data_IF_171933470155
#
_entry.id   IF_171933470155
#
_cell.length_a   1.000
_cell.length_b   1.000
_cell.length_c   1.000
_cell.angle_alpha   90.00
_cell.angle_beta   90.00
_cell.angle_gamma   90.00
#
_symmetry.space_group_name_H-M   'P 1'
#
loop_
_entity.id
_entity.type
_entity.pdbx_description
1 polymer ?
#
# COMPACT_ATOMS: atom_id res chain seq x y z
N UNK A 1 16.65 -18.31 32.27
CA UNK A 1 15.57 -18.10 31.94
C UNK A 1 16.03 -17.65 30.33
N UNK A 2 15.94 -18.87 29.53
CA UNK A 2 16.68 -18.79 28.33
C UNK A 2 16.24 -17.79 27.54
N UNK A 3 16.20 -16.90 26.59
CA UNK A 3 15.80 -16.07 25.60
C UNK A 3 15.47 -17.47 24.10
N UNK A 4 14.01 -17.40 24.18
CA UNK A 4 13.57 -18.32 22.87
C UNK A 4 14.25 -17.76 21.53
N UNK A 5 15.28 -18.57 21.00
CA UNK A 5 16.09 -18.38 19.60
C UNK A 5 14.70 -17.84 18.61
N UNK A 6 14.77 -17.55 17.62
CA UNK A 6 13.78 -16.73 16.89
C UNK A 6 13.61 -18.00 15.74
N UNK A 7 12.70 -18.38 15.87
CA UNK A 7 12.89 -19.41 13.94
C UNK A 7 13.21 -18.56 12.80
N UNK A 8 14.32 -18.39 13.27
CA UNK A 8 14.81 -18.45 11.84
C UNK A 8 15.05 -19.90 10.98
N UNK A 9 14.35 -19.70 9.93
CA UNK A 9 14.49 -20.82 9.29
C UNK A 9 15.69 -21.21 8.56
N UNK A 10 16.06 -22.39 8.53
CA UNK A 10 17.91 -23.08 7.76
C UNK A 10 17.72 -22.54 6.87
N UNK A 11 18.80 -22.33 6.29
CA UNK A 11 18.52 -22.50 4.51
C UNK A 11 18.19 -23.86 3.66
N UNK A 12 18.39 -24.48 4.83
CA UNK A 12 17.78 -25.87 4.09
C UNK A 12 16.13 -26.47 4.03
N UNK A 13 15.54 -25.70 5.35
CA UNK A 13 14.11 -25.04 5.02
C UNK A 13 13.78 -24.54 4.26
N UNK A 14 14.17 -23.23 4.05
CA UNK A 14 13.70 -22.21 3.25
C UNK A 14 14.02 -23.16 1.68
N UNK A 15 15.18 -23.96 1.38
CA UNK A 15 15.40 -24.56 0.39
C UNK A 15 14.30 -25.63 0.38
N UNK A 16 13.35 -26.41 0.76
CA UNK A 16 12.49 -27.51 0.82
C UNK A 16 11.27 -26.81 0.68
N UNK A 17 10.63 -24.98 1.13
CA UNK A 17 9.74 -24.73 1.00
C UNK A 17 9.44 -24.11 -0.44
N UNK A 18 10.51 -23.22 -0.99
CA UNK A 18 10.87 -23.33 -2.10
C UNK A 18 10.19 -24.11 -3.40
N UNK A 19 11.00 -25.59 -2.95
CA UNK A 19 11.20 -26.57 -4.05
C UNK A 19 9.55 -27.28 -3.91
N UNK A 20 8.79 -27.31 -3.20
CA UNK A 20 7.66 -27.49 -2.52
C UNK A 20 6.55 -26.33 -3.12
N UNK A 21 6.57 -25.21 -3.33
CA UNK A 21 6.00 -24.29 -4.01
C UNK A 21 6.25 -24.33 -5.40
N UNK A 22 7.51 -24.60 -5.59
CA UNK A 22 7.61 -24.91 -7.10
C UNK A 22 7.11 -26.23 -7.93
N UNK A 23 6.81 -27.07 -6.96
CA UNK A 23 6.21 -28.60 -7.15
C UNK A 23 4.46 -28.05 -7.51
N UNK A 24 4.27 -27.51 -6.64
CA UNK A 24 2.67 -26.96 -6.58
C UNK A 24 2.61 -26.02 -7.95
N UNK A 25 3.44 -25.01 -7.79
CA UNK A 25 3.22 -24.12 -9.48
C UNK A 25 3.31 -25.26 -10.82
N UNK A 26 3.91 -26.21 -10.61
CA UNK A 26 4.01 -26.86 -11.58
C UNK A 26 3.08 -27.84 -11.96
N UNK A 27 2.24 -28.09 -11.01
CA UNK A 27 1.15 -28.79 -10.67
C UNK A 27 -0.16 -27.98 -11.15
N UNK A 28 -0.05 -26.74 -10.77
CA UNK A 28 -0.72 -25.79 -11.25
C UNK A 28 -0.82 -25.20 -12.87
N UNK A 29 0.25 -25.06 -13.27
CA UNK A 29 0.71 -25.27 -14.64
C UNK A 29 -0.08 -26.31 -15.90
N UNK A 30 0.05 -27.42 -15.01
CA UNK A 30 -0.07 -28.95 -15.45
C UNK A 30 -1.15 -29.15 -15.14
N UNK A 31 -2.86 -28.05 -14.79
CA UNK A 31 -3.75 -28.34 -14.92
C UNK A 31 -4.95 -28.50 -14.03
N UNK A 32 -4.50 -27.88 -12.32
CA UNK A 32 -4.54 -27.68 -11.60
C UNK A 32 -6.11 -26.49 -11.35
N UNK A 33 -7.36 -27.15 -11.12
CA UNK A 33 -8.58 -26.08 -11.33
C UNK A 33 -8.80 -24.80 -10.24
N UNK A 34 -7.34 -24.10 -10.67
CA UNK A 34 -7.82 -22.87 -9.53
C UNK A 34 -7.91 -21.99 -10.23
N UNK A 35 -8.61 -21.02 -8.98
CA UNK A 35 -9.13 -19.72 -9.86
C UNK A 35 -8.55 -19.00 -9.84
N UNK A 36 -8.01 -17.82 -10.84
CA UNK A 36 -7.20 -16.77 -10.85
C UNK A 36 -6.71 -15.79 -10.40
N UNK A 37 -7.52 -15.81 -8.75
CA UNK A 37 -6.86 -14.96 -7.90
C UNK A 37 -6.16 -16.02 -6.99
N UNK A 38 -6.25 -17.28 -7.12
CA UNK A 38 -5.72 -18.61 -6.44
C UNK A 38 -4.26 -18.20 -7.06
N UNK A 39 -3.97 -18.43 -7.92
CA UNK A 39 -3.16 -18.40 -9.24
C UNK A 39 -2.48 -17.51 -8.74
N UNK A 40 -2.98 -16.03 -8.66
CA UNK A 40 -2.19 -14.76 -8.52
C UNK A 40 -1.56 -14.98 -7.35
N UNK A 41 -2.02 -15.53 -5.81
CA UNK A 41 -1.65 -15.30 -5.12
C UNK A 41 -0.65 -16.76 -4.81
N UNK A 42 -0.29 -17.89 -5.09
CA UNK A 42 0.41 -18.53 -5.62
C UNK A 42 2.09 -17.84 -6.12
N UNK A 43 1.71 -17.71 -7.34
CA UNK A 43 2.96 -16.13 -7.92
C UNK A 43 3.24 -15.71 -6.33
N UNK A 44 2.34 -14.38 -6.60
CA UNK A 44 3.21 -13.79 -5.52
C UNK A 44 3.92 -14.34 -4.33
N UNK A 45 3.21 -15.26 -3.50
CA UNK A 45 4.24 -15.63 -2.28
C UNK A 45 5.51 -16.72 -2.79
N UNK A 46 5.08 -17.20 -4.15
CA UNK A 46 6.78 -18.10 -4.33
C UNK A 46 7.86 -16.50 -4.64
N UNK A 47 7.10 -15.64 -5.29
CA UNK A 47 8.51 -14.37 -6.08
C UNK A 47 8.77 -14.07 -4.47
N UNK A 48 8.21 -13.88 -3.44
CA UNK A 48 8.19 -13.44 -2.65
C UNK A 48 9.53 -14.10 -1.65
N UNK A 49 8.95 -15.36 -1.46
CA UNK A 49 10.22 -16.34 -0.82
C UNK A 49 11.57 -16.27 -1.74
N UNK A 50 11.66 -16.24 -2.76
CA UNK A 50 12.94 -16.32 -3.70
C UNK A 50 12.98 -14.46 -3.38
N UNK A 51 12.70 -13.39 -3.40
CA UNK A 51 13.13 -12.31 -2.92
C UNK A 51 13.91 -12.55 -1.34
N UNK A 52 13.24 -13.22 -0.53
CA UNK A 52 14.21 -13.54 0.91
C UNK A 52 15.20 -14.34 0.90
N UNK A 53 15.21 -15.41 0.12
CA UNK A 53 16.49 -15.68 -0.01
C UNK A 53 17.89 -15.15 -0.85
N UNK A 54 17.14 -14.37 -1.76
CA UNK A 54 18.15 -13.57 -2.31
C UNK A 54 18.47 -12.42 -1.33
N UNK A 55 17.54 -12.31 -0.59
CA UNK A 55 18.34 -10.80 1.32
C UNK A 55 18.82 -11.67 1.84
N UNK A 56 18.69 -12.77 2.17
CA UNK A 56 19.58 -13.85 3.03
C UNK A 56 21.33 -13.43 2.40
N UNK A 57 21.46 -13.87 1.57
CA UNK A 57 23.21 -13.82 0.43
C UNK A 57 23.77 -11.91 0.56
N UNK A 58 22.55 -11.28 0.82
CA UNK A 58 22.66 -9.79 1.22
C UNK A 58 22.97 -9.73 2.56
N UNK A 59 22.86 -10.20 3.76
CA UNK A 59 23.10 -10.11 5.06
C UNK A 59 21.54 -9.67 5.34
N UNK A 60 20.48 -9.62 4.81
CA UNK A 60 18.94 -9.37 5.15
C UNK A 60 18.31 -8.39 4.18
N UNK A 61 17.41 -7.84 4.03
CA UNK A 61 16.52 -6.87 3.60
C UNK A 61 17.58 -5.32 3.89
N UNK A 62 17.22 -4.40 3.11
CA UNK A 62 18.17 -3.51 2.93
C UNK A 62 17.12 -2.14 3.78
N UNK A 63 18.02 -1.12 4.91
CA UNK A 63 16.88 -0.30 4.94
C UNK A 63 16.96 1.21 3.90
N UNK A 64 16.42 1.87 4.07
CA UNK A 64 16.21 3.27 3.79
C UNK A 64 16.28 4.36 4.72
N UNK A 65 16.56 5.15 4.49
CA UNK A 65 16.60 6.73 5.09
C UNK A 65 15.15 7.16 5.12
N UNK A 66 14.54 7.48 6.46
CA UNK A 66 13.33 8.25 6.07
C UNK A 66 12.95 9.91 6.35
N UNK A 67 12.50 10.70 6.00
CA UNK A 67 12.18 11.89 5.96
C UNK A 67 12.64 12.93 7.80
N UNK A 68 11.52 11.98 8.74
CA UNK A 68 11.77 12.22 10.07
C UNK A 68 13.15 11.98 10.33
N UNK A 69 14.01 11.66 9.64
CA UNK A 69 15.69 11.14 10.07
C UNK A 69 15.82 9.65 10.91
N UNK A 70 14.85 8.82 10.47
CA UNK A 70 14.94 7.26 10.87
C UNK A 70 15.25 6.49 9.64
N UNK A 71 15.11 5.53 9.94
CA UNK A 71 15.04 4.16 8.62
C UNK A 71 14.37 2.86 8.84
N UNK A 72 14.19 2.46 7.84
CA UNK A 72 13.09 1.62 7.77
C UNK A 72 13.30 0.39 6.77
N UNK A 73 13.53 -0.45 6.77
CA UNK A 73 13.50 -2.20 6.12
C UNK A 73 12.08 -1.96 5.26
N UNK A 74 12.11 -1.58 3.72
CA UNK A 74 10.31 -1.78 3.30
C UNK A 74 9.97 -2.95 2.87
N UNK A 75 10.70 -4.24 2.56
CA UNK A 75 10.53 -5.60 1.98
C UNK A 75 10.42 -6.32 4.01
N UNK A 76 10.45 -5.65 4.96
CA UNK A 76 10.55 -6.62 6.39
C UNK A 76 10.45 -4.77 7.46
N UNK A 77 9.33 -4.40 7.00
CA UNK A 77 8.99 -3.14 7.94
C UNK A 77 8.64 -3.07 9.24
N UNK A 78 9.22 -2.55 10.14
CA UNK A 78 8.86 -2.74 11.37
C UNK A 78 7.74 -1.52 11.82
N UNK A 79 6.58 -2.10 12.34
CA UNK A 79 5.40 -0.97 12.78
C UNK A 79 5.37 -0.31 13.34
N UNK A 80 6.47 -0.43 14.07
CA UNK A 80 6.68 0.89 15.10
C UNK A 80 7.90 2.09 14.56
N UNK A 81 8.81 1.73 13.51
CA UNK A 81 9.20 2.88 12.58
C UNK A 81 8.21 3.49 11.47
N UNK A 82 7.08 2.84 11.23
CA UNK A 82 6.15 3.82 10.33
C UNK A 82 5.75 4.82 10.75
N UNK A 83 5.23 5.85 10.66
CA UNK A 83 5.11 7.22 11.02
C UNK A 83 3.91 7.84 9.93
N UNK A 84 3.29 8.95 10.08
CA UNK A 84 2.25 9.73 9.78
C UNK A 84 3.25 10.83 9.03
N UNK A 85 4.30 10.98 9.61
CA UNK A 85 5.19 12.71 9.06
C UNK A 85 5.50 11.90 7.71
N UNK A 86 6.36 10.57 8.03
CA UNK A 86 6.95 10.13 6.93
C UNK A 86 6.02 9.51 5.64
N UNK A 87 4.69 9.09 5.90
CA UNK A 87 3.97 9.02 4.84
C UNK A 87 3.44 9.85 4.23
N UNK A 88 3.00 11.33 4.83
CA UNK A 88 2.37 12.41 4.70
C UNK A 88 3.16 13.28 4.11
N UNK A 89 4.94 13.25 4.13
CA UNK A 89 5.84 13.76 3.57
C UNK A 89 6.01 13.11 1.90
N UNK A 90 6.38 11.93 2.00
CA UNK A 90 6.31 10.77 0.97
C UNK A 90 5.46 11.30 0.16
N UNK A 91 4.23 10.91 0.26
CA UNK A 91 3.19 10.73 -0.53
C UNK A 91 2.77 11.89 -1.34
N UNK A 92 2.94 13.21 -0.29
CA UNK A 92 2.69 14.37 -1.28
C UNK A 92 3.70 15.14 -2.54
N UNK A 93 4.62 13.96 -1.91
CA UNK A 93 5.60 14.53 -3.26
C UNK A 93 5.99 13.09 -4.47
N UNK A 94 5.05 12.42 -4.27
CA UNK A 94 4.85 11.15 -5.28
C UNK A 94 3.61 11.35 -6.13
N UNK A 95 3.96 11.53 -7.67
CA UNK A 95 3.40 11.89 -8.31
C UNK A 95 2.73 10.94 -8.98
N UNK A 96 1.14 10.73 -8.64
CA UNK A 96 0.59 9.56 -9.99
C UNK A 96 0.81 9.35 -11.21
N UNK A 97 0.17 8.89 -12.12
CA UNK A 97 0.82 8.38 -13.49
C UNK A 97 1.52 8.70 -13.62
N UNK A 98 2.67 8.26 -12.80
CA UNK A 98 4.36 8.37 -12.89
C UNK A 98 4.42 10.00 -13.78
N UNK A 99 3.62 10.68 -12.94
CA UNK A 99 3.93 11.92 -13.54
C UNK A 99 3.51 12.63 -15.30
N UNK A 100 3.04 11.27 -15.80
CA UNK A 100 2.20 11.64 -17.24
C UNK A 100 0.99 13.15 -17.45
N UNK A 101 0.58 12.73 -16.50
CA UNK A 101 -0.74 13.81 -16.49
C UNK A 101 -0.49 15.04 -17.03
N UNK A 102 -1.71 15.94 -17.10
CA UNK A 102 -1.70 17.33 -17.76
C UNK A 102 -0.61 18.41 -16.47
N UNK A 103 -0.74 18.23 -15.26
CA UNK A 103 -0.01 18.48 -14.07
C UNK A 103 0.24 17.41 -13.04
N UNK A 104 1.08 18.04 -12.01
CA UNK A 104 1.34 17.23 -10.76
C UNK A 104 0.55 17.12 -10.25
N UNK A 105 -0.35 15.83 -10.17
CA UNK A 105 -0.91 15.39 -8.85
C UNK A 105 -0.45 14.18 -7.94
N UNK A 106 -0.82 14.64 -6.77
CA UNK A 106 0.13 13.77 -5.80
C UNK A 106 -0.70 12.44 -5.43
N UNK A 107 0.01 11.43 -5.04
CA UNK A 107 -0.45 10.40 -4.28
C UNK A 107 -1.21 10.65 -2.96
N UNK A 108 -0.88 11.83 -2.41
CA UNK A 108 -1.56 12.26 -0.81
C UNK A 108 -2.82 13.04 -1.25
N UNK A 109 -3.12 13.78 -2.61
CA UNK A 109 -4.35 14.43 -2.73
C UNK A 109 -5.45 13.29 -3.55
N UNK A 110 -4.66 12.16 -3.95
CA UNK A 110 -5.96 10.92 -4.04
C UNK A 110 -6.24 10.93 -2.68
N UNK A 111 -4.65 10.10 -1.99
CA UNK A 111 -5.55 9.54 -0.52
C UNK A 111 -6.37 10.76 0.36
N UNK A 112 -6.62 11.25 0.01
CA UNK A 112 -7.64 12.65 0.98
C UNK A 112 -8.88 12.37 -0.12
N UNK A 113 -8.90 12.16 -0.95
CA UNK A 113 -10.00 11.95 -1.62
C UNK A 113 -11.26 11.15 -1.74
N UNK A 114 -10.38 9.72 -1.77
CA UNK A 114 -10.78 8.17 -1.55
C UNK A 114 -11.29 8.32 -0.04
N UNK A 115 -10.25 8.86 1.22
CA UNK A 115 -10.86 9.32 2.53
C UNK A 115 -11.90 9.91 2.51
N UNK A 116 -12.24 10.98 1.86
CA UNK A 116 -13.77 12.03 2.30
C UNK A 116 -14.76 11.27 1.38
N UNK A 117 -14.33 10.70 0.20
CA UNK A 117 -15.29 9.87 -0.78
C UNK A 117 -16.39 8.64 -0.29
N UNK A 118 -15.44 7.99 0.95
CA UNK A 118 -15.39 7.01 1.76
C UNK A 118 -16.67 7.81 2.92
N UNK A 119 -16.24 8.60 3.35
CA UNK A 119 -17.06 9.52 4.26
C UNK A 119 -18.59 9.55 3.44
N UNK A 120 -18.38 10.26 2.62
CA UNK A 120 -19.70 10.94 1.86
C UNK A 120 -20.47 9.58 1.43
N UNK A 121 -19.72 8.44 1.51
CA UNK A 121 -20.83 7.42 1.23
C UNK A 121 -21.20 6.33 2.40
N UNK A 122 -21.35 6.96 3.80
CA UNK A 122 -21.25 6.23 4.82
C UNK A 122 -20.67 5.17 5.35
N UNK A 123 -19.44 5.26 4.75
CA UNK A 123 -18.02 4.37 5.54
C UNK A 123 -17.73 4.49 6.61
N UNK A 124 -17.69 3.54 7.46
CA UNK A 124 -17.01 3.16 9.07
C UNK A 124 -15.99 4.38 9.17
N UNK A 125 -15.48 4.60 10.34
CA UNK A 125 -14.46 5.20 10.72
C UNK A 125 -13.27 4.64 10.11
N UNK A 126 -13.26 3.10 10.71
CA UNK A 126 -11.91 2.67 10.26
C UNK A 126 -12.11 2.42 8.68
N UNK A 127 -13.23 2.33 7.41
CA UNK A 127 -12.72 2.38 6.60
C UNK A 127 -12.16 4.07 6.22
N UNK A 128 -13.16 5.18 7.11
CA UNK A 128 -12.50 6.43 6.20
C UNK A 128 -11.18 6.47 6.87
N UNK A 129 -10.42 5.89 7.52
CA UNK A 129 -9.11 5.59 8.07
C UNK A 129 -8.14 4.97 7.30
N UNK A 130 -8.51 4.14 6.99
CA UNK A 130 -7.79 3.34 5.89
C UNK A 130 -8.08 3.58 4.38
N UNK A 131 -9.20 4.14 3.80
CA UNK A 131 -9.16 5.26 2.45
C UNK A 131 -7.97 6.22 2.70
N UNK A 132 -7.84 7.15 4.15
CA UNK A 132 -6.71 7.67 4.06
C UNK A 132 -5.00 7.40 3.75
N UNK A 133 -5.03 6.05 4.74
CA UNK A 133 -3.64 5.58 4.70
C UNK A 133 -3.39 3.71 3.46
N UNK A 134 -4.34 3.95 2.69
CA UNK A 134 -4.81 2.59 1.90
C UNK A 134 -3.30 2.37 0.64
N UNK A 135 -2.70 3.76 0.25
CA UNK A 135 -1.46 3.90 -0.31
C UNK A 135 -0.66 4.19 0.45
N UNK A 136 -0.37 3.80 1.96
CA UNK A 136 0.84 4.29 2.61
C UNK A 136 2.22 3.40 1.98
N UNK A 137 2.18 2.39 1.47
CA UNK A 137 3.22 1.62 1.42
C UNK A 137 3.34 2.33 0.63
N UNK A 138 2.92 3.13 -0.61
CA UNK A 138 4.20 4.01 -1.90
C UNK A 138 4.66 4.97 -0.84
N UNK A 139 4.76 5.37 -0.15
CA UNK A 139 5.68 6.01 0.64
C UNK A 139 7.29 5.68 1.03
N UNK A 140 7.08 4.22 0.93
CA UNK A 140 8.22 3.26 0.88
C UNK A 140 8.73 2.84 -0.28
N UNK A 141 7.39 2.73 -1.31
CA UNK A 141 7.66 1.87 -2.74
C UNK A 141 7.69 2.67 -3.77
N UNK A 142 7.26 3.92 -3.62
CA UNK A 142 6.94 4.78 -4.82
C UNK A 142 5.19 4.18 -5.39
N UNK A 143 4.37 5.01 -6.25
CA UNK A 143 3.57 4.57 -7.08
C UNK A 143 3.90 4.12 -8.20
N UNK A 144 3.34 3.10 -8.49
CA UNK A 144 3.92 2.12 -9.28
C UNK A 144 2.33 1.98 -10.47
N UNK A 145 1.79 2.65 -11.86
CA UNK A 145 0.51 2.53 -12.16
C UNK A 145 -0.21 1.55 -12.42
N UNK A 146 -1.11 0.72 -12.29
CA UNK A 146 -1.88 -0.15 -11.82
C UNK A 146 -1.77 -1.09 -13.42
N UNK A 147 -1.65 -0.92 -14.82
CA UNK A 147 -1.35 -1.94 -16.00
C UNK A 147 -0.12 -2.78 -15.42
N UNK A 148 1.27 -1.96 -15.03
CA UNK A 148 2.26 -2.04 -14.66
C UNK A 148 2.82 -2.86 -13.27
N UNK A 149 1.72 -2.41 -12.76
CA UNK A 149 1.79 -3.29 -10.90
C UNK A 149 1.20 -4.61 -10.91
N UNK A 150 0.43 -4.75 -12.09
CA UNK A 150 -0.55 -6.45 -12.48
C UNK A 150 0.37 -7.47 -12.88
N UNK A 151 1.88 -7.27 -13.24
CA UNK A 151 2.61 -7.79 -13.93
C UNK A 151 3.90 -7.74 -12.82
N UNK A 152 4.10 -7.39 -11.79
CA UNK A 152 4.68 -7.33 -10.82
C UNK A 152 4.64 -7.99 -9.65
N UNK A 153 4.57 -9.28 -9.59
CA UNK A 153 4.20 -10.20 -7.99
C UNK A 153 5.02 -9.49 -6.80
N UNK A 154 6.21 -9.52 -7.11
CA UNK A 154 7.37 -9.14 -5.73
C UNK A 154 6.62 -8.38 -5.65
N UNK A 155 6.50 -6.73 -5.96
CA UNK A 155 6.23 -5.44 -5.60
C UNK A 155 4.99 -5.65 -5.00
N UNK A 156 3.52 -6.49 -5.84
CA UNK A 156 1.99 -6.67 -4.81
C UNK A 156 2.08 -7.77 -3.63
N UNK A 157 3.52 -8.52 -3.44
CA UNK A 157 4.00 -9.41 -1.88
C UNK A 157 4.42 -8.25 -1.07
N UNK A 158 5.32 -7.73 -1.39
CA UNK A 158 5.81 -6.40 -0.85
C UNK A 158 5.17 -5.32 0.08
N UNK A 159 4.11 -4.86 -1.19
CA UNK A 159 3.10 -3.41 -0.74
C UNK A 159 1.99 -4.45 0.09
N UNK A 160 1.61 -5.93 -0.04
CA UNK A 160 -0.05 -6.28 1.15
C UNK A 160 1.11 -6.32 2.22
N UNK A 161 2.26 -6.64 2.42
CA UNK A 161 3.30 -7.04 3.56
C UNK A 161 3.23 -6.00 4.19
N UNK A 162 3.88 -4.63 3.61
CA UNK A 162 4.35 -3.25 4.27
C UNK A 162 2.23 -2.24 4.57
N UNK A 163 1.40 -2.96 3.90
CA UNK A 163 -0.01 -2.78 4.08
C UNK A 163 -0.15 -3.55 5.85
N UNK A 164 0.38 -4.66 5.74
CA UNK A 164 -0.08 -5.17 7.15
C UNK A 164 0.45 -4.24 8.39
N UNK A 165 1.54 -3.99 7.98
CA UNK A 165 2.48 -3.37 8.80
C UNK A 165 1.75 -2.11 8.99
N UNK A 166 0.81 -1.46 8.69
CA UNK A 166 0.51 -0.06 8.33
C UNK A 166 -1.00 -0.22 9.62
N UNK A 167 -1.73 -1.01 9.08
CA UNK A 167 -2.49 -1.52 10.08
C UNK A 167 -2.50 -1.71 11.55
N UNK A 168 -1.16 -2.08 11.47
CA UNK A 168 -0.23 -2.50 12.97
C UNK A 168 -0.13 -1.26 13.63
N UNK A 169 1.02 -0.40 12.75
CA UNK A 169 1.37 1.24 12.62
C UNK A 169 0.27 1.86 13.45
N UNK A 170 -0.64 2.03 12.99
CA UNK A 170 -2.20 3.46 13.33
C UNK A 170 -3.24 2.35 13.87
N UNK A 171 -3.19 0.70 14.50
CA UNK A 171 -4.49 0.13 15.07
C UNK A 171 -5.63 0.14 14.24
N UNK A 172 -5.70 0.13 13.19
CA UNK A 172 -6.53 -0.01 12.26
C UNK A 172 -7.42 -1.80 12.84
N UNK A 173 -8.86 -1.33 13.02
CA UNK A 173 -9.60 -2.43 13.16
C UNK A 173 -10.46 -2.90 11.87
N UNK A 174 -9.71 -3.60 10.97
CA UNK A 174 -10.47 -3.43 9.62
C UNK A 174 -11.08 -4.48 9.30
N UNK A 175 -12.74 -4.34 8.84
CA UNK A 175 -13.46 -5.66 8.75
C UNK A 175 -13.47 -5.59 7.00
N UNK A 176 -13.58 -7.06 6.59
CA UNK A 176 -13.40 -7.36 5.06
C UNK A 176 -14.42 -6.24 4.27
N UNK A 177 -15.67 -6.10 4.81
CA UNK A 177 -16.46 -4.87 4.17
C UNK A 177 -15.91 -3.17 3.80
N UNK A 178 -15.16 -2.64 5.10
CA UNK A 178 -14.37 -1.82 5.42
C UNK A 178 -13.05 -1.84 3.92
N UNK A 179 -12.34 -2.72 3.75
CA UNK A 179 -11.46 -3.15 2.74
C UNK A 179 -12.13 -2.82 1.26
N UNK A 180 -12.98 -3.95 1.27
CA UNK A 180 -13.89 -3.44 -0.04
C UNK A 180 -14.78 -2.53 -0.49
N UNK A 181 -15.27 -1.48 0.45
CA UNK A 181 -15.63 -0.24 0.24
C UNK A 181 -14.40 0.52 -0.05
N UNK A 182 -13.35 0.66 0.65
CA UNK A 182 -12.03 1.42 0.09
C UNK A 182 -11.97 1.07 -1.31
N UNK A 183 -11.49 0.12 -1.85
CA UNK A 183 -10.71 -0.55 -2.88
C UNK A 183 -12.07 -0.17 -4.27
N UNK A 184 -13.39 -0.35 -3.61
CA UNK A 184 -14.54 0.01 -4.71
C UNK A 184 -14.58 1.61 -4.83
N UNK A 185 -13.96 2.12 -3.95
CA UNK A 185 -13.78 3.71 -3.65
C UNK A 185 -12.73 4.39 -4.49
N UNK A 186 -11.49 3.93 -4.19
CA UNK A 186 -10.37 3.99 -4.75
C UNK A 186 -10.23 4.02 -6.26
N UNK A 187 -10.89 3.17 -6.61
CA UNK A 187 -10.81 2.31 -7.91
C UNK A 187 -11.83 3.59 -9.12
N UNK A 188 -13.07 3.80 -8.32
CA UNK A 188 -13.86 4.90 -9.26
C UNK A 188 -13.26 6.27 -8.92
N UNK A 189 -12.41 6.37 -8.24
CA UNK A 189 -11.47 8.16 -7.75
C UNK A 189 -10.60 8.13 -8.68
N UNK A 190 -10.14 7.03 -9.04
CA UNK A 190 -8.72 6.80 -10.06
C UNK A 190 -9.41 6.58 -11.21
N UNK A 191 -10.37 6.20 -12.14
CA UNK A 191 -11.05 6.44 -12.29
C UNK A 191 -11.43 7.75 -13.52
N UNK A 192 -11.82 8.46 -12.32
CA UNK A 192 -11.90 10.17 -12.74
C UNK A 192 -10.95 10.74 -12.73
N UNK A 193 -9.77 10.30 -11.87
CA UNK A 193 -8.58 10.89 -12.16
C UNK A 193 -8.04 11.05 -13.25
N UNK A 194 -8.03 9.36 -13.93
CA UNK A 194 -7.45 9.73 -15.48
C UNK A 194 -8.61 10.11 -16.08
N UNK A 195 -9.78 10.66 -16.00
CA UNK A 195 -10.64 11.31 -17.17
C UNK A 195 -10.20 12.84 -17.12
N UNK A 196 -10.09 13.38 -15.90
CA UNK A 196 -9.37 14.73 -15.76
C UNK A 196 -8.09 14.41 -16.07
N UNK A 197 -7.32 13.98 -15.91
CA UNK A 197 -5.40 13.77 -16.18
C UNK A 197 -5.72 13.89 -17.86
N UNK A 198 -6.41 12.72 -18.61
CA UNK A 198 -5.96 12.14 -19.49
C UNK A 198 -7.14 12.41 -20.70
N UNK A 199 -8.07 13.23 -20.24
CA UNK A 199 -9.36 13.68 -20.85
C UNK A 199 -10.69 12.61 -20.80
N UNK A 200 -11.83 13.35 -20.89
CA UNK A 200 -13.24 12.37 -20.70
C UNK A 200 -13.57 11.38 -22.00
N UNK A 201 -13.05 11.92 -23.65
CA UNK A 201 -12.82 10.53 -24.29
C UNK A 201 -12.60 9.64 -24.43
N UNK A 202 -11.25 9.42 -23.24
CA UNK A 202 -10.86 8.03 -23.37
C UNK A 202 -10.79 7.46 -22.29
N UNK A 203 -11.67 7.81 -21.28
CA UNK A 203 -11.43 7.40 -19.66
C UNK A 203 -12.97 7.58 -19.81
N UNK A 204 -13.98 6.64 -18.56
CA UNK A 204 -14.84 6.64 -17.72
C UNK A 204 -14.61 7.46 -16.92
N UNK A 205 -15.92 8.33 -16.91
CA UNK A 205 -16.01 9.34 -15.20
C UNK A 205 -16.79 9.02 -14.73
N UNK A 206 -17.00 8.06 -13.72
CA UNK A 206 -17.70 7.86 -12.68
C UNK A 206 -18.11 9.00 -11.94
N UNK A 207 -19.56 9.14 -11.15
CA UNK A 207 -20.06 10.24 -10.40
C UNK A 207 -19.87 9.87 -9.16
N UNK A 208 -19.14 10.86 -8.36
CA UNK A 208 -18.72 11.03 -7.06
C UNK A 208 -19.16 11.80 -6.29
N UNK A 209 -19.80 11.66 -4.53
CA UNK A 209 -20.29 12.47 -3.98
C UNK A 209 -19.27 13.26 -3.46
N UNK A 210 -17.97 13.59 -4.00
CA UNK A 210 -17.11 14.68 -3.37
C UNK A 210 -16.56 15.04 -4.94
N UNK A 211 -16.64 16.27 -4.63
CA UNK A 211 -15.38 16.71 -5.98
C UNK A 211 -13.80 16.72 -5.60
N UNK A 212 -12.98 16.74 -6.22
CA UNK A 212 -11.55 16.48 -5.47
C UNK A 212 -11.05 18.05 -5.09
N UNK A 213 -10.92 18.45 -3.83
CA UNK A 213 -10.02 19.69 -3.48
C UNK A 213 -9.19 19.90 -4.67
N UNK A 214 -9.15 21.74 -4.54
CA UNK A 214 -8.32 22.23 -5.37
C UNK A 214 -7.10 22.62 -4.72
N UNK A 215 -6.40 21.79 -4.57
CA UNK A 215 -5.30 22.39 -3.65
C UNK A 215 -3.81 22.46 -4.23
N UNK A 216 -3.28 23.29 -4.02
CA UNK A 216 -1.67 23.71 -4.11
C UNK A 216 -1.03 23.01 -3.49
N UNK A 217 0.70 22.68 -4.29
CA UNK A 217 1.15 21.63 -3.40
C UNK A 217 1.68 22.34 -2.40
N UNK A 218 1.39 23.37 -1.81
CA UNK A 218 1.88 23.46 -0.75
C UNK A 218 0.75 23.20 0.42
N UNK A 219 -0.24 23.06 -0.09
CA UNK A 219 -1.47 22.97 0.57
C UNK A 219 -2.01 21.46 1.14
N UNK A 220 -1.18 20.28 -0.07
CA UNK A 220 -1.40 18.91 0.29
C UNK A 220 -1.05 18.57 1.40
N UNK A 221 0.16 18.50 2.19
CA UNK A 221 0.56 18.24 3.33
C UNK A 221 -0.07 18.45 4.50
N UNK A 222 -0.51 19.66 5.00
CA UNK A 222 -1.72 20.79 5.81
C UNK A 222 -2.98 19.75 5.39
N UNK A 223 -3.46 19.61 4.43
CA UNK A 223 -4.82 19.16 4.30
C UNK A 223 -4.79 17.20 4.62
N UNK A 224 -3.71 16.81 4.24
CA UNK A 224 -3.28 15.68 4.59
C UNK A 224 -3.51 15.53 6.28
N UNK A 225 -2.62 15.90 6.81
CA UNK A 225 -2.63 16.20 8.25
C UNK A 225 -3.80 16.31 9.34
N UNK A 226 -4.38 17.52 8.40
CA UNK A 226 -6.04 18.22 8.91
C UNK A 226 -6.78 16.77 8.64
N UNK A 227 -7.13 16.24 7.74
CA UNK A 227 -7.96 14.73 7.45
C UNK A 227 -7.03 13.96 8.61
N UNK A 228 -6.03 13.50 8.68
CA UNK A 228 -5.80 12.15 9.50
C UNK A 228 -6.02 13.06 10.87
N UNK A 229 -5.80 14.35 11.50
CA UNK A 229 -6.06 14.37 12.73
C UNK A 229 -8.03 14.48 13.24
N UNK A 230 -9.13 15.00 11.83
CA UNK A 230 -10.09 14.95 12.04
C UNK A 230 -10.37 13.12 12.01
N UNK A 231 -9.86 12.38 11.86
CA UNK A 231 -10.01 10.91 11.81
C UNK A 231 -9.52 10.07 12.97
N UNK A 232 -9.31 10.89 14.04
CA UNK A 232 -7.98 10.62 14.86
C UNK A 232 -6.56 9.49 14.81
N UNK A 233 -6.36 9.57 13.72
CA UNK A 233 -5.24 9.01 13.46
C UNK A 233 -3.58 10.01 13.99
N UNK A 234 -3.22 9.69 14.75
CA UNK A 234 -2.04 9.98 15.27
C UNK A 234 -0.84 9.90 15.09
N UNK A 235 0.11 10.45 15.03
CA UNK A 235 1.95 10.05 14.80
C UNK A 235 2.20 9.70 16.81
N UNK A 236 2.77 8.81 17.43
CA UNK A 236 3.29 8.45 18.04
C UNK A 236 4.22 9.25 18.73
N UNK A 237 4.26 10.63 18.31
CA UNK A 237 4.44 11.76 19.15
C UNK A 237 3.70 12.66 20.00
N UNK A 238 2.01 12.50 19.48
CA UNK A 238 1.19 13.64 19.93
C UNK A 238 -0.29 12.89 19.99
N UNK A 239 -0.07 13.10 22.07
CA UNK A 239 -0.86 12.72 22.51
C UNK A 239 -1.78 13.58 22.68
N UNK A 240 -2.35 14.41 21.64
CA UNK A 240 -3.32 15.22 22.02
C UNK A 240 -4.69 14.69 20.96
N UNK A 241 -4.12 13.27 20.49
CA UNK A 241 -6.00 12.72 20.18
C UNK A 241 -6.46 12.12 21.56
#
# INVERSE_FOLDING_TARGET
>A
MEATESDIDSPEQALERLETDLETLEATLAGADLSPAQRRQLFESLVGQVQDVLAETNGGHLEINTHSGGQITPLEPDSAAITLEDITHALSNLSRFTGQGTGFYSVARHAIHVSREVEARGGSLEAQRWGLLHDASEAYFADVPAPVKQSLPGYTHAEKRFQDAVIDAFDLALKDDDSDLVNTIDSAVGRFELAMHFGDEQFDRPTLAVEPSDLELSEVKPAFLSRAQTLGICSASDTSC
#
